data_IF_216098234443
#
_entry.id   IF_216098234443
#
_cell.length_a   1.000
_cell.length_b   1.000
_cell.length_c   1.000
_cell.angle_alpha   90.00
_cell.angle_beta   90.00
_cell.angle_gamma   90.00
#
_symmetry.space_group_name_H-M   'P 1'
#
loop_
_entity.id
_entity.type
_entity.pdbx_description
1 polymer ?
#
# COMPACT_ATOMS: atom_id res chain seq x y z
N UNK A 1 16.23 20.30 51.22
CA UNK A 1 16.79 19.27 50.88
C UNK A 1 15.52 18.48 49.99
N UNK A 2 14.69 19.10 49.92
CA UNK A 2 13.58 18.41 49.30
C UNK A 2 12.95 18.56 47.56
N UNK A 3 13.48 19.98 46.93
CA UNK A 3 13.09 20.37 45.78
C UNK A 3 13.85 19.21 44.53
N UNK A 4 15.60 19.19 44.85
CA UNK A 4 16.19 18.16 43.64
C UNK A 4 15.94 16.66 43.99
N UNK A 5 15.82 16.09 45.07
CA UNK A 5 15.27 14.44 45.21
C UNK A 5 14.23 14.52 44.66
N UNK A 6 13.17 15.04 44.76
CA UNK A 6 11.72 15.50 44.39
C UNK A 6 11.94 15.10 42.36
N UNK A 7 12.55 16.12 41.83
CA UNK A 7 12.93 15.99 40.53
C UNK A 7 13.47 14.85 39.98
N UNK A 8 14.39 14.32 40.96
CA UNK A 8 14.98 12.92 40.58
C UNK A 8 14.57 11.91 40.49
N UNK A 9 13.44 11.75 41.47
CA UNK A 9 12.70 10.97 41.03
C UNK A 9 11.81 10.72 40.41
N UNK A 10 10.88 12.37 40.08
CA UNK A 10 10.68 12.42 38.94
C UNK A 10 10.99 11.94 37.60
N UNK A 11 12.84 12.06 37.32
CA UNK A 11 13.23 11.66 36.06
C UNK A 11 13.13 10.12 36.19
N UNK A 12 13.77 9.62 36.87
CA UNK A 12 13.51 8.06 36.71
C UNK A 12 12.06 7.77 36.91
N UNK A 13 10.62 7.65 37.51
CA UNK A 13 9.42 7.51 37.03
C UNK A 13 9.30 8.27 35.52
N UNK A 14 9.86 9.06 35.01
CA UNK A 14 9.45 9.30 33.10
C UNK A 14 10.07 8.50 32.44
N UNK A 15 11.69 7.68 32.98
CA UNK A 15 11.84 6.94 32.44
C UNK A 15 11.57 5.87 32.25
N UNK A 16 10.91 5.08 33.62
CA UNK A 16 10.35 3.98 33.49
C UNK A 16 9.05 3.75 32.81
N UNK A 17 8.74 4.85 32.62
CA UNK A 17 7.20 5.11 31.58
C UNK A 17 7.49 5.15 30.26
N UNK A 18 8.37 6.10 29.97
CA UNK A 18 8.99 5.59 28.36
C UNK A 18 9.65 4.40 28.00
N UNK A 19 10.13 3.40 28.90
CA UNK A 19 10.68 1.94 28.78
C UNK A 19 9.42 1.67 28.39
N UNK A 20 7.82 1.43 29.23
CA UNK A 20 6.80 0.63 29.36
C UNK A 20 6.25 1.07 27.88
N UNK A 21 5.89 2.11 27.65
CA UNK A 21 5.47 2.94 26.05
C UNK A 21 6.06 1.97 24.91
N UNK A 22 7.46 2.15 25.18
CA UNK A 22 8.51 1.23 24.07
C UNK A 22 8.03 -0.20 23.92
N UNK A 23 8.09 -0.90 25.11
CA UNK A 23 7.60 -2.53 25.10
C UNK A 23 6.16 -2.49 24.71
N UNK A 24 5.15 -1.45 24.91
CA UNK A 24 3.91 -1.86 23.99
C UNK A 24 3.95 -1.31 22.83
N UNK A 25 4.62 -0.78 22.41
CA UNK A 25 4.78 -0.51 21.04
C UNK A 25 5.45 -1.74 20.38
N UNK A 26 6.41 -1.84 20.99
CA UNK A 26 6.79 -3.30 20.48
C UNK A 26 5.92 -4.51 20.39
N UNK A 27 5.02 -4.57 21.34
CA UNK A 27 4.07 -6.24 21.16
C UNK A 27 3.30 -5.69 20.32
N UNK A 28 2.57 -4.64 19.76
CA UNK A 28 1.94 -3.77 19.03
C UNK A 28 2.91 -4.61 17.98
N UNK A 29 3.67 -4.11 17.41
CA UNK A 29 4.23 -4.59 16.28
C UNK A 29 4.23 -6.61 15.91
N UNK A 30 5.02 -6.97 17.66
CA UNK A 30 4.92 -8.11 17.41
C UNK A 30 3.63 -9.51 16.81
N UNK A 31 2.51 -8.47 17.56
CA UNK A 31 1.18 -8.59 17.07
C UNK A 31 0.67 -8.35 15.65
N UNK A 32 1.70 -8.13 15.33
CA UNK A 32 1.13 -7.20 13.57
C UNK A 32 1.50 -8.48 12.74
N UNK A 33 2.86 -8.49 13.15
CA UNK A 33 4.01 -9.38 12.22
C UNK A 33 3.49 -10.96 11.93
N UNK A 34 3.80 -11.17 10.76
CA UNK A 34 3.58 -13.01 10.69
C UNK A 34 5.08 -13.03 10.32
N UNK A 35 5.86 -12.12 10.26
CA UNK A 35 7.43 -12.55 10.29
C UNK A 35 8.22 -13.61 11.28
N UNK A 36 8.39 -14.63 11.33
CA UNK A 36 9.02 -15.18 12.54
C UNK A 36 10.36 -14.54 13.17
N UNK A 37 11.01 -14.27 12.15
CA UNK A 37 12.74 -13.67 12.46
C UNK A 37 12.42 -12.54 13.11
N UNK A 38 11.99 -11.62 12.75
CA UNK A 38 11.50 -9.81 12.83
C UNK A 38 11.16 -10.47 14.53
N UNK A 39 9.89 -11.34 14.38
CA UNK A 39 8.90 -11.78 15.61
C UNK A 39 9.60 -11.91 16.97
N UNK A 40 11.12 -12.79 16.69
CA UNK A 40 11.64 -13.53 17.59
C UNK A 40 12.86 -12.15 17.97
N UNK A 41 13.43 -11.59 17.09
CA UNK A 41 14.16 -10.51 17.69
C UNK A 41 13.46 -9.29 18.73
N UNK A 42 12.36 -8.82 17.99
CA UNK A 42 11.52 -7.78 18.27
C UNK A 42 11.35 -8.45 19.80
N UNK A 43 10.59 -9.72 20.41
CA UNK A 43 10.32 -10.01 21.63
C UNK A 43 11.16 -9.73 22.28
N UNK A 44 12.66 -10.79 22.01
CA UNK A 44 14.35 -10.74 22.82
C UNK A 44 14.46 -9.08 23.30
N UNK A 45 14.52 -8.37 22.09
CA UNK A 45 14.71 -6.96 22.98
C UNK A 45 13.91 -6.09 23.57
N UNK A 46 12.08 -6.70 23.16
CA UNK A 46 11.32 -5.96 24.48
C UNK A 46 11.71 -6.88 25.92
N UNK A 47 11.68 -8.22 25.76
CA UNK A 47 12.01 -8.50 27.28
C UNK A 47 13.74 -7.71 27.74
N UNK A 48 14.32 -7.57 27.32
CA UNK A 48 15.26 -7.14 27.61
C UNK A 48 15.31 -5.85 28.45
N UNK A 49 13.99 -4.86 27.22
CA UNK A 49 13.47 -3.69 27.99
C UNK A 49 12.85 -3.75 29.37
N UNK A 50 12.40 -4.78 29.57
CA UNK A 50 11.19 -4.84 31.11
C UNK A 50 12.41 -5.70 31.83
N UNK A 51 13.49 -6.59 31.68
CA UNK A 51 14.24 -6.57 32.61
C UNK A 51 15.06 -5.57 33.04
N UNK A 52 15.16 -4.81 32.47
CA UNK A 52 15.95 -3.60 32.73
C UNK A 52 15.12 -2.18 33.85
N UNK A 53 14.14 -2.46 33.60
CA UNK A 53 13.68 -0.98 34.32
C UNK A 53 13.56 -1.24 35.91
N UNK A 54 13.34 -2.58 36.50
CA UNK A 54 13.24 -2.83 37.75
C UNK A 54 14.71 -2.81 38.41
N UNK A 55 16.11 -2.80 38.17
CA UNK A 55 17.08 -2.68 38.39
C UNK A 55 17.29 -1.33 38.60
N UNK A 56 17.32 -0.48 37.07
CA UNK A 56 17.29 0.80 37.06
C UNK A 56 16.29 1.66 38.36
N UNK A 57 15.09 1.58 38.74
CA UNK A 57 14.42 2.19 39.64
C UNK A 57 15.22 1.85 40.73
N UNK A 58 15.49 0.48 41.22
CA UNK A 58 15.98 0.35 42.57
C UNK A 58 17.34 0.96 42.63
N UNK A 59 18.13 0.84 41.55
CA UNK A 59 19.42 1.50 41.88
C UNK A 59 19.39 2.86 42.27
N UNK A 60 18.62 3.53 41.27
CA UNK A 60 17.99 5.15 41.61
C UNK A 60 17.62 5.54 43.06
N UNK A 61 16.73 4.81 43.60
CA UNK A 61 16.14 4.70 44.94
C UNK A 61 17.30 4.39 45.73
N UNK A 62 17.98 3.78 45.81
CA UNK A 62 19.04 3.85 46.69
C UNK A 62 20.34 5.01 46.45
N UNK A 63 20.45 5.43 45.32
CA UNK A 63 21.44 6.65 44.67
C UNK A 63 20.60 7.53 45.37
N UNK A 64 19.83 8.41 45.34
CA UNK A 64 18.60 9.11 45.76
C UNK A 64 19.05 9.57 47.53
N UNK A 65 18.26 8.09 47.88
CA UNK A 65 17.99 8.51 49.74
C UNK A 65 19.47 8.61 50.28
N UNK A 66 20.95 7.72 49.62
CA UNK A 66 22.29 7.85 49.95
C UNK A 66 22.85 8.67 49.28
N UNK A 67 22.65 10.48 49.71
CA UNK A 67 23.74 11.29 48.82
C UNK A 67 25.26 11.15 49.31
N UNK A 68 25.84 11.28 48.76
CA UNK A 68 27.32 11.10 48.78
C UNK A 68 28.10 9.58 48.46
N UNK A 69 27.22 8.59 48.52
CA UNK A 69 27.87 7.75 48.07
C UNK A 69 27.99 7.12 47.03
N UNK A 70 29.35 7.49 46.35
CA UNK A 70 30.25 7.09 45.09
C UNK A 70 29.16 6.06 44.50
N UNK A 71 29.64 4.49 44.70
CA UNK A 71 29.12 3.40 44.67
C UNK A 71 27.83 3.32 44.42
N UNK A 72 26.91 3.53 45.06
CA UNK A 72 25.30 3.60 44.40
C UNK A 72 25.31 4.56 43.53
N UNK A 73 26.08 5.69 43.80
CA UNK A 73 25.88 6.37 41.83
C UNK A 73 26.39 5.86 40.66
N UNK A 74 27.33 4.71 41.19
CA UNK A 74 27.92 4.13 40.18
C UNK A 74 27.07 2.75 39.60
N UNK A 75 26.62 2.26 40.68
CA UNK A 75 26.16 1.55 40.10
C UNK A 75 24.37 1.70 39.92
N UNK A 76 23.67 3.34 40.29
CA UNK A 76 22.69 3.57 39.20
C UNK A 76 23.14 4.25 37.50
N UNK A 77 23.99 4.32 37.04
CA UNK A 77 25.01 4.69 36.02
C UNK A 77 24.75 3.51 35.25
N UNK A 78 25.20 2.65 35.98
CA UNK A 78 25.50 1.53 34.85
C UNK A 78 24.30 0.67 34.72
N UNK A 79 23.02 0.39 35.48
CA UNK A 79 22.04 0.13 35.32
C UNK A 79 20.87 1.32 34.39
N UNK A 80 21.42 2.33 34.09
CA UNK A 80 20.64 3.69 33.45
C UNK A 80 21.41 3.09 31.78
N UNK A 81 22.85 2.81 31.79
CA UNK A 81 23.44 2.58 30.59
C UNK A 81 22.90 1.04 29.89
N UNK A 82 22.61 0.33 31.03
CA UNK A 82 22.01 -1.04 30.53
C UNK A 82 20.35 -0.84 29.95
N UNK A 83 19.92 -0.21 30.73
CA UNK A 83 18.40 0.35 30.13
C UNK A 83 18.88 1.12 28.70
N UNK A 84 19.55 1.80 28.56
CA UNK A 84 19.20 2.48 26.98
C UNK A 84 19.87 1.62 25.96
N UNK A 85 20.83 0.71 26.22
CA UNK A 85 21.32 0.17 25.69
C UNK A 85 20.16 -1.33 25.12
N UNK A 86 19.56 -1.19 26.62
CA UNK A 86 18.41 -2.34 25.69
C UNK A 86 17.76 -1.33 25.06
N UNK A 87 17.17 -0.40 25.13
CA UNK A 87 16.66 0.54 24.12
C UNK A 87 16.77 0.35 22.97
N UNK A 88 17.70 0.89 22.84
CA UNK A 88 18.96 0.90 21.52
C UNK A 88 18.60 -0.81 20.52
N UNK A 89 18.70 -1.65 21.50
CA UNK A 89 18.31 -3.52 20.94
C UNK A 89 17.19 -2.80 19.96
N UNK A 90 15.92 -2.40 20.58
CA UNK A 90 14.70 -2.27 19.83
C UNK A 90 14.34 -1.44 19.05
N UNK A 91 15.46 -0.49 18.62
CA UNK A 91 15.49 0.28 17.70
C UNK A 91 16.27 -0.36 16.50
N UNK A 92 17.26 -0.51 17.27
CA UNK A 92 17.89 -1.58 16.02
C UNK A 92 17.06 -2.99 15.31
N UNK A 93 16.40 -3.81 15.59
CA UNK A 93 15.58 -4.55 15.41
C UNK A 93 14.40 -3.85 14.49
N UNK A 94 13.64 -2.93 14.96
CA UNK A 94 12.91 -2.22 13.70
C UNK A 94 13.72 -1.38 13.17
N UNK A 95 14.63 -0.84 12.93
CA UNK A 95 15.66 -0.11 11.64
C UNK A 95 15.90 -1.02 10.74
N UNK A 96 15.99 -1.91 10.96
CA UNK A 96 16.77 -2.94 10.03
C UNK A 96 15.59 -3.50 9.74
N UNK A 97 14.25 -4.07 10.06
CA UNK A 97 13.38 -4.36 9.28
C UNK A 97 12.22 -3.52 8.96
N UNK A 98 12.35 -1.81 9.33
CA UNK A 98 11.43 -0.68 8.39
C UNK A 98 12.42 -0.65 6.86
N UNK A 99 13.85 -0.44 7.32
CA UNK A 99 14.98 0.39 6.67
C UNK A 99 15.63 -0.54 6.03
N UNK A 100 15.70 -1.65 5.24
CA UNK A 100 16.33 -2.71 4.82
C UNK A 100 17.18 -2.16 3.92
N UNK A 101 18.93 -1.96 3.68
CA UNK A 101 20.08 -1.41 3.05
C UNK A 101 19.33 -1.82 1.55
N UNK A 102 19.60 -0.43 0.62
CA UNK A 102 19.35 -0.90 -0.77
C UNK A 102 19.66 -1.61 -1.34
N UNK A 103 18.84 -2.26 -2.47
CA UNK A 103 19.13 -3.32 -3.35
C UNK A 103 20.68 -2.84 -4.18
N UNK A 104 21.22 -3.30 -4.49
CA UNK A 104 22.73 -3.12 -5.34
C UNK A 104 22.31 -2.71 -6.24
N UNK A 105 23.33 -1.77 -7.05
CA UNK A 105 22.86 -1.16 -8.10
C UNK A 105 22.65 -2.14 -9.27
N UNK A 106 21.63 -1.94 -10.05
CA UNK A 106 21.08 -2.86 -11.24
C UNK A 106 22.48 -2.52 -11.88
N UNK A 107 22.52 -4.14 -12.50
CA UNK A 107 23.36 -3.70 -13.76
C UNK A 107 23.37 -2.45 -14.86
N UNK A 108 24.00 -1.81 -15.60
CA UNK A 108 23.27 -1.01 -16.34
C UNK A 108 23.04 -2.00 -17.49
N UNK A 109 21.10 -1.75 -17.49
CA UNK A 109 20.56 -1.89 -18.52
C UNK A 109 21.46 -2.04 -20.07
N UNK A 110 21.76 -2.94 -20.80
CA UNK A 110 22.58 -3.01 -21.80
C UNK A 110 22.25 -1.44 -22.95
N UNK A 111 23.13 -0.50 -22.82
CA UNK A 111 23.06 0.41 -23.39
C UNK A 111 22.48 0.02 -24.98
N UNK A 112 21.63 0.89 -25.41
CA UNK A 112 20.72 0.27 -26.34
C UNK A 112 21.77 0.67 -27.69
N UNK A 113 22.17 -0.76 -28.52
CA UNK A 113 22.52 -0.07 -29.82
C UNK A 113 21.95 0.84 -30.11
N UNK A 114 22.83 1.76 -30.99
CA UNK A 114 22.89 3.07 -31.45
C UNK A 114 21.57 2.65 -32.85
N UNK A 115 20.19 2.31 -31.94
CA UNK A 115 18.97 2.19 -33.03
C UNK A 115 19.06 3.74 -34.12
N UNK A 116 19.53 3.69 -35.34
CA UNK A 116 19.03 4.66 -36.24
C UNK A 116 17.71 5.23 -35.85
N UNK A 117 17.91 7.01 -35.38
CA UNK A 117 16.72 7.55 -34.84
C UNK A 117 15.54 7.11 -36.15
N UNK A 118 14.42 6.02 -35.26
CA UNK A 118 13.30 6.00 -36.46
C UNK A 118 12.79 7.51 -36.83
N UNK A 119 12.73 7.75 -37.74
CA UNK A 119 12.18 9.20 -38.85
C UNK A 119 11.39 9.65 -37.34
N UNK A 120 11.66 10.86 -36.90
CA UNK A 120 10.63 11.54 -35.83
C UNK A 120 9.41 11.16 -36.36
N UNK A 121 8.86 10.90 -34.77
CA UNK A 121 7.53 9.63 -34.66
C UNK A 121 6.74 11.23 -34.36
N UNK A 122 5.63 11.07 -35.72
CA UNK A 122 4.64 12.06 -35.83
C UNK A 122 4.15 12.41 -34.02
N UNK A 123 4.04 13.45 -33.32
CA UNK A 123 3.87 13.33 -31.99
C UNK A 123 2.42 12.24 -32.00
N UNK A 124 2.95 11.66 -31.43
CA UNK A 124 1.27 10.43 -30.86
C UNK A 124 0.68 11.64 -30.50
N UNK A 125 -1.05 11.70 -31.12
CA UNK A 125 -1.63 12.78 -30.36
C UNK A 125 -1.46 12.19 -28.56
N UNK A 126 -0.86 12.96 -28.03
CA UNK A 126 -1.25 13.10 -26.33
C UNK A 126 -2.81 12.94 -26.37
N UNK A 127 -3.30 12.10 -25.91
CA UNK A 127 -4.95 12.16 -25.62
C UNK A 127 -5.46 12.88 -24.62
N UNK A 128 -5.86 14.04 -24.82
CA UNK A 128 -6.45 15.20 -24.28
C UNK A 128 -6.70 14.55 -23.51
N UNK A 129 -6.65 14.90 -21.86
CA UNK A 129 -7.23 15.14 -20.80
C UNK A 129 -8.43 14.83 -21.22
N UNK A 130 -9.52 14.04 -20.84
CA UNK A 130 -10.64 14.02 -21.03
C UNK A 130 -11.09 15.17 -19.48
N UNK A 131 -11.72 16.23 -20.03
CA UNK A 131 -12.20 17.09 -18.53
C UNK A 131 -13.29 16.28 -17.91
N UNK A 132 -13.06 16.09 -16.49
CA UNK A 132 -14.30 15.31 -15.71
C UNK A 132 -15.30 15.54 -15.62
N UNK A 133 -15.75 17.32 -16.02
CA UNK A 133 -17.40 17.43 -16.08
C UNK A 133 -17.93 17.10 -17.70
N UNK A 134 -16.73 16.87 -18.69
CA UNK A 134 -17.41 16.41 -20.13
C UNK A 134 -17.75 15.34 -20.54
N UNK A 135 -16.68 14.21 -19.06
CA UNK A 135 -16.38 12.66 -19.77
C UNK A 135 -16.17 11.82 -19.01
N UNK A 136 -16.83 11.97 -17.72
CA UNK A 136 -16.57 11.57 -16.35
C UNK A 136 -16.22 9.80 -16.11
N UNK A 137 -16.56 8.91 -17.44
CA UNK A 137 -15.78 7.73 -17.29
C UNK A 137 -14.72 7.75 -17.93
N UNK A 138 -14.23 8.29 -19.14
CA UNK A 138 -13.15 8.57 -19.96
C UNK A 138 -12.10 9.21 -19.17
N UNK A 139 -12.52 10.06 -17.70
CA UNK A 139 -11.58 10.61 -16.85
C UNK A 139 -11.50 9.33 -16.03
N UNK A 140 -12.20 8.65 -15.71
CA UNK A 140 -11.97 7.27 -14.79
C UNK A 140 -10.70 6.69 -15.18
N UNK A 141 -11.21 5.95 -16.10
CA UNK A 141 -10.50 5.27 -17.69
C UNK A 141 -8.51 5.82 -17.16
N UNK A 142 -8.78 7.41 -17.92
CA UNK A 142 -7.31 8.04 -17.80
C UNK A 142 -6.91 8.22 -16.68
N UNK A 143 -7.25 8.16 -15.44
CA UNK A 143 -7.00 8.06 -13.95
C UNK A 143 -6.10 6.65 -13.76
N UNK A 144 -7.21 5.80 -13.90
CA UNK A 144 -6.62 4.24 -13.86
C UNK A 144 -4.81 4.49 -14.78
N UNK A 145 -5.25 4.53 -15.85
CA UNK A 145 -3.90 4.10 -16.96
C UNK A 145 -3.04 5.16 -16.80
N UNK A 146 -3.17 6.63 -15.70
CA UNK A 146 -2.04 7.41 -15.61
C UNK A 146 -1.43 7.00 -13.98
N UNK A 147 -2.04 6.12 -13.31
CA UNK A 147 -1.61 5.66 -11.93
C UNK A 147 -1.03 4.25 -12.44
N UNK A 148 -0.98 3.62 -13.24
CA UNK A 148 -0.28 2.53 -13.52
C UNK A 148 0.83 2.83 -14.59
N UNK A 149 0.51 3.85 -15.13
CA UNK A 149 1.85 4.21 -16.13
C UNK A 149 3.34 4.34 -15.13
N UNK A 150 3.04 4.28 -13.81
CA UNK A 150 4.11 4.73 -13.08
C UNK A 150 5.16 3.69 -12.78
N UNK A 151 4.46 2.21 -13.39
CA UNK A 151 5.44 1.75 -12.93
C UNK A 151 5.95 0.78 -14.45
N UNK A 152 6.64 0.30 -14.44
CA UNK A 152 7.34 -0.98 -15.69
C UNK A 152 6.16 -2.22 -15.78
N UNK A 153 5.93 -2.66 -16.90
CA UNK A 153 4.63 -3.50 -17.17
C UNK A 153 5.14 -4.78 -16.75
N UNK A 154 4.68 -4.88 -15.13
CA UNK A 154 3.77 -6.31 -14.70
C UNK A 154 2.29 -6.90 -15.05
N UNK A 155 2.18 -8.09 -14.63
CA UNK A 155 1.19 -8.53 -15.24
C UNK A 155 -0.44 -7.97 -14.63
N UNK A 156 0.10 -7.55 -12.91
CA UNK A 156 -0.99 -6.16 -12.84
C UNK A 156 -1.32 -4.72 -13.58
N UNK A 157 -0.11 -4.40 -13.37
CA UNK A 157 -0.47 -3.30 -14.38
C UNK A 157 -0.49 -3.01 -15.50
N UNK A 158 -0.37 -4.38 -16.32
CA UNK A 158 -0.89 -4.53 -18.04
C UNK A 158 -2.46 -4.78 -18.03
N UNK A 159 -2.74 -6.01 -16.63
CA UNK A 159 -4.27 -5.84 -16.22
C UNK A 159 -4.92 -4.69 -16.20
N UNK A 160 -4.76 -3.71 -15.41
CA UNK A 160 -5.16 -1.96 -14.99
C UNK A 160 -5.26 -1.57 -16.19
N UNK A 161 -3.96 -1.48 -17.03
CA UNK A 161 -4.33 -0.69 -18.42
C UNK A 161 -4.84 -0.83 -19.45
N UNK A 162 -4.84 -2.42 -19.51
CA UNK A 162 -6.15 -2.79 -20.59
C UNK A 162 -7.93 -2.37 -19.63
N UNK A 163 -7.90 -2.15 -18.59
CA UNK A 163 -9.32 -2.13 -18.10
C UNK A 163 -9.40 -0.66 -18.21
N UNK A 164 -8.59 -0.10 -18.08
CA UNK A 164 -8.48 1.45 -18.33
C UNK A 164 -8.77 1.85 -20.13
N UNK A 165 -8.24 1.10 -20.82
CA UNK A 165 -8.62 1.02 -22.04
C UNK A 165 -9.98 0.96 -22.40
N UNK A 166 -10.47 -0.28 -21.80
CA UNK A 166 -11.89 -1.05 -21.97
C UNK A 166 -13.09 -0.04 -21.56
N UNK A 167 -12.71 0.72 -20.29
CA UNK A 167 -13.29 1.76 -19.71
C UNK A 167 -13.60 2.93 -20.71
N UNK A 168 -12.60 3.31 -21.52
CA UNK A 168 -12.06 4.43 -22.08
C UNK A 168 -13.39 3.71 -23.68
N UNK A 169 -13.34 2.67 -23.55
CA UNK A 169 -14.27 2.45 -24.93
C UNK A 169 -15.60 2.67 -24.73
N UNK A 170 -15.85 2.50 -23.37
CA UNK A 170 -17.30 2.01 -22.90
C UNK A 170 -17.99 3.73 -22.51
N UNK A 171 -16.78 4.39 -22.35
CA UNK A 171 -16.84 5.93 -22.58
C UNK A 171 -17.54 6.79 -23.72
N UNK A 172 -16.64 6.07 -24.78
CA UNK A 172 -17.30 6.87 -25.93
C UNK A 172 -18.40 6.07 -26.48
N UNK A 173 -19.11 4.95 -26.59
CA UNK A 173 -20.12 4.25 -26.84
C UNK A 173 -21.47 5.18 -25.86
N UNK A 174 -21.24 5.36 -24.64
CA UNK A 174 -21.75 5.97 -23.41
C UNK A 174 -22.46 7.50 -23.83
N UNK A 175 -21.67 8.33 -24.37
CA UNK A 175 -21.62 9.62 -25.45
C UNK A 175 -22.02 9.78 -26.90
N UNK A 176 -22.25 8.20 -27.28
CA UNK A 176 -22.83 8.22 -28.96
C UNK A 176 -21.68 8.28 -29.90
N UNK A 177 -20.71 8.46 -29.57
CA UNK A 177 -19.27 8.89 -30.33
C UNK A 177 -19.36 7.46 -30.90
N UNK A 178 -18.67 7.41 -32.18
CA UNK A 178 -18.10 6.53 -32.86
C UNK A 178 -17.02 6.00 -33.00
N UNK A 179 -16.92 4.88 -32.64
CA UNK A 179 -15.44 4.15 -32.36
C UNK A 179 -15.99 2.48 -32.26
N UNK A 180 -14.35 1.93 -31.47
CA UNK A 180 -14.40 0.40 -31.82
C UNK A 180 -15.19 -0.38 -31.06
N UNK A 181 -16.41 -0.01 -29.81
CA UNK A 181 -17.48 -0.73 -29.54
C UNK A 181 -18.47 0.53 -30.02
N UNK A 182 -19.20 -0.11 -31.13
CA UNK A 182 -20.34 0.44 -32.54
C UNK A 182 -21.95 -0.27 -32.11
N UNK A 183 -21.60 -0.92 -30.96
CA UNK A 183 -23.28 -1.92 -30.91
C UNK A 183 -23.33 -2.31 -29.74
N UNK A 184 -24.83 -2.41 -28.80
CA UNK A 184 -24.93 -2.86 -27.56
C UNK A 184 -24.48 -4.06 -27.54
N UNK A 185 -24.50 -5.38 -28.49
CA UNK A 185 -23.88 -6.41 -28.31
C UNK A 185 -21.83 -6.29 -27.52
N UNK A 186 -21.27 -4.78 -28.23
CA UNK A 186 -20.18 -5.02 -28.18
C UNK A 186 -19.74 -4.05 -26.46
N UNK A 187 -20.51 -3.44 -26.11
CA UNK A 187 -21.34 -2.55 -25.09
C UNK A 187 -20.89 -3.88 -23.74
N UNK A 188 -21.64 -4.69 -24.07
CA UNK A 188 -22.01 -5.69 -23.21
C UNK A 188 -20.54 -6.84 -22.86
N UNK A 189 -19.67 -6.79 -24.40
CA UNK A 189 -18.71 -7.83 -24.29
C UNK A 189 -17.42 -7.25 -23.64
N UNK A 190 -17.10 -5.61 -23.83
CA UNK A 190 -16.58 -4.74 -23.05
C UNK A 190 -16.57 -5.31 -21.67
N UNK A 191 -17.56 -4.93 -21.04
CA UNK A 191 -17.98 -4.83 -19.76
C UNK A 191 -17.42 -6.22 -19.27
N UNK A 192 -17.80 -7.37 -19.88
CA UNK A 192 -17.58 -9.24 -19.72
C UNK A 192 -15.97 -8.96 -19.72
N UNK A 193 -15.31 -7.82 -20.69
CA UNK A 193 -13.92 -8.26 -20.67
C UNK A 193 -13.03 -7.51 -19.19
N UNK A 194 -13.81 -6.29 -19.32
CA UNK A 194 -13.34 -5.36 -18.07
C UNK A 194 -13.54 -6.30 -16.38
N UNK A 195 -14.72 -6.88 -16.68
CA UNK A 195 -14.85 -7.96 -15.32
C UNK A 195 -13.97 -9.18 -15.46
N UNK A 196 -13.16 -9.73 -16.58
CA UNK A 196 -12.01 -10.69 -16.20
C UNK A 196 -10.86 -10.09 -15.55
N UNK A 197 -10.63 -8.35 -16.35
CA UNK A 197 -9.29 -8.48 -15.85
C UNK A 197 -8.95 -7.85 -14.71
N UNK A 198 -10.38 -7.83 -13.74
CA UNK A 198 -10.98 -7.17 -12.74
C UNK A 198 -10.62 -8.71 -11.60
N UNK A 199 -11.30 -9.67 -12.47
CA UNK A 199 -10.53 -10.80 -11.28
C UNK A 199 -9.37 -11.52 -11.47
N UNK A 200 -8.95 -11.00 -12.14
CA UNK A 200 -7.08 -11.09 -12.77
C UNK A 200 -6.53 -10.40 -11.40
N UNK A 201 -6.71 -8.91 -11.53
CA UNK A 201 -6.13 -8.31 -10.73
C UNK A 201 -7.02 -9.00 -9.22
N UNK A 202 -7.68 -8.86 -9.16
CA UNK A 202 -8.08 -9.71 -7.30
C UNK A 202 -7.13 -11.11 -6.98
N UNK A 203 -7.11 -11.29 -8.05
CA UNK A 203 -6.04 -13.10 -7.94
C UNK A 203 -5.01 -12.80 -7.51
N UNK A 204 -4.19 -11.81 -8.26
CA UNK A 204 -2.96 -11.27 -7.54
C UNK A 204 -2.81 -10.85 -6.38
N UNK A 205 -3.96 -9.67 -5.92
CA UNK A 205 -3.97 -8.47 -5.10
C UNK A 205 -3.89 -9.70 -3.93
N UNK A 206 -4.85 -11.11 -3.89
CA UNK A 206 -5.28 -11.69 -2.58
C UNK A 206 -3.80 -12.62 -2.79
N UNK A 207 -3.01 -13.06 -3.44
CA UNK A 207 -1.65 -14.15 -3.68
C UNK A 207 -0.57 -12.57 -2.86
N UNK A 208 -0.47 -11.25 -3.56
CA UNK A 208 0.13 -10.43 -2.25
C UNK A 208 -0.08 -10.21 -1.23
N UNK A 209 -1.22 -10.13 -0.48
CA UNK A 209 -1.97 -10.20 0.90
C UNK A 209 -1.46 -11.53 1.51
N UNK A 210 -1.69 -12.47 1.28
CA UNK A 210 -1.49 -13.96 1.63
C UNK A 210 0.40 -13.92 1.72
N UNK A 211 0.67 -13.56 1.15
CA UNK A 211 2.46 -13.61 1.09
C UNK A 211 2.95 -12.30 1.95
N UNK A 212 2.32 -11.34 2.23
CA UNK A 212 2.58 -9.85 3.44
C UNK A 212 2.87 -10.80 4.71
N UNK A 213 4.04 -10.21 5.21
CA UNK A 213 4.02 -10.34 6.57
C UNK A 213 3.44 -9.80 7.98
N UNK A 214 2.98 -8.44 7.43
CA UNK A 214 2.05 -7.30 7.92
C UNK A 214 0.90 -7.56 7.72
N UNK A 215 0.26 -7.66 9.06
CA UNK A 215 -1.32 -7.89 9.32
C UNK A 215 -2.39 -6.43 8.93
N UNK A 216 -1.85 -5.13 9.13
CA UNK A 216 -2.43 -4.42 8.82
C UNK A 216 -2.11 -3.93 7.45
N UNK A 217 -1.02 -4.42 6.45
CA UNK A 217 -0.98 -4.27 4.81
C UNK A 217 -1.85 -5.29 4.54
N UNK A 218 -2.06 -6.51 5.18
CA UNK A 218 -3.00 -7.38 4.72
C UNK A 218 -4.47 -7.13 4.51
N UNK A 219 -4.71 -6.82 5.66
CA UNK A 219 -5.98 -6.08 5.83
C UNK A 219 -7.05 -4.98 4.80
N UNK A 220 -5.05 -4.35 4.55
CA UNK A 220 -6.16 -2.95 4.30
C UNK A 220 -6.02 -3.31 2.42
N UNK A 221 -5.23 -4.27 1.61
CA UNK A 221 -5.52 -5.11 0.78
C UNK A 221 -6.59 -5.67 0.45
N UNK A 222 -7.15 -6.35 1.57
CA UNK A 222 -8.63 -7.18 1.53
C UNK A 222 -9.82 -6.61 1.41
N UNK A 223 -9.47 -5.49 2.31
CA UNK A 223 -10.32 -4.46 2.44
C UNK A 223 -11.22 -4.05 1.14
N UNK A 224 -10.05 -3.66 0.32
CA UNK A 224 -10.27 -2.92 -1.23
C UNK A 224 -10.60 -3.87 -2.41
N UNK A 225 -10.19 -5.21 -2.19
CA UNK A 225 -9.95 -6.68 -2.72
C UNK A 225 -11.72 -7.37 -2.57
N UNK A 226 -12.17 -7.20 -1.74
CA UNK A 226 -13.90 -7.62 -1.69
C UNK A 226 -14.82 -6.54 -1.95
N UNK A 227 -14.18 -5.67 -2.35
CA UNK A 227 -15.90 -4.89 -2.83
C UNK A 227 -15.46 -5.01 -4.42
N UNK A 228 -14.11 -5.25 -5.23
CA UNK A 228 -14.12 -5.42 -6.61
C UNK A 228 -15.23 -6.34 -7.08
N UNK A 229 -15.32 -7.72 -7.14
CA UNK A 229 -16.32 -7.96 -7.83
C UNK A 229 -17.50 -7.91 -7.48
N UNK A 230 -18.17 -7.58 -6.69
CA UNK A 230 -19.32 -6.81 -6.78
C UNK A 230 -19.73 -5.88 -7.55
N UNK A 231 -18.48 -4.94 -7.36
CA UNK A 231 -18.39 -3.63 -8.49
C UNK A 231 -18.66 -3.80 -9.56
N UNK A 232 -17.94 -4.99 -10.30
CA UNK A 232 -17.53 -5.53 -11.28
C UNK A 232 -19.14 -6.92 -11.90
N UNK A 233 -19.51 -6.79 -10.77
CA UNK A 233 -20.75 -7.45 -11.70
C UNK A 233 -21.85 -6.28 -11.80
N UNK A 234 -21.99 -5.60 -10.92
CA UNK A 234 -23.03 -4.55 -11.18
C UNK A 234 -22.71 -3.67 -12.86
N UNK A 235 -21.29 -3.52 -12.81
CA UNK A 235 -20.92 -3.05 -14.59
C UNK A 235 -21.23 -4.03 -15.12
N UNK A 236 -21.38 -5.23 -15.24
CA UNK A 236 -22.31 -6.07 -16.28
C UNK A 236 -23.28 -5.92 -16.75
N UNK A 237 -24.44 -5.48 -15.41
CA UNK A 237 -25.95 -5.33 -15.08
C UNK A 237 -26.14 -3.98 -15.42
N UNK A 238 -25.76 -3.14 -15.18
CA UNK A 238 -25.87 -1.54 -15.97
C UNK A 238 -25.12 -1.51 -17.65
N UNK A 239 -24.39 -1.90 -18.27
CA UNK A 239 -23.95 -2.22 -19.11
C UNK A 239 -24.95 -2.99 -20.31
N UNK A 240 -25.72 -3.65 -19.32
CA UNK A 240 -26.95 -4.28 -20.19
C UNK A 240 -28.24 -3.80 -20.02
N UNK A 241 -28.28 -2.75 -19.18
CA UNK A 241 -29.28 -1.74 -18.92
C UNK A 241 -29.00 -0.67 -20.00
N UNK A 242 -28.35 0.22 -20.05
CA UNK A 242 -27.67 1.32 -21.01
C UNK A 242 -27.72 0.76 -22.19
N UNK A 243 -27.04 -0.98 -22.49
CA UNK A 243 -27.57 -1.12 -23.99
C UNK A 243 -29.06 -0.86 -24.41
N UNK A 244 -29.88 -1.60 -23.59
CA UNK A 244 -31.24 -1.50 -24.02
C UNK A 244 -31.84 -0.20 -24.03
N UNK A 245 -31.22 0.92 -23.06
CA UNK A 245 -32.35 2.48 -22.87
C UNK A 245 -31.68 3.16 -24.28
N UNK A 246 -30.49 2.52 -24.41
CA UNK A 246 -29.73 3.76 -25.59
C UNK A 246 -30.74 3.82 -27.28
N UNK A 247 -30.75 5.10 -27.51
CA UNK A 247 -31.29 5.07 -28.84
C UNK A 247 -33.17 4.64 -28.65
N UNK A 248 -33.54 4.41 -27.64
CA UNK A 248 -35.43 4.33 -27.02
C UNK A 248 -35.87 5.50 -27.32
N UNK A 249 -37.55 5.37 -26.46
CA UNK A 249 -38.21 6.46 -26.91
C UNK A 249 -38.08 6.96 -25.10
N UNK A 250 -37.73 6.74 -24.75
CA UNK A 250 -37.37 7.30 -22.98
C UNK A 250 -35.76 7.65 -22.70
N UNK A 251 -35.89 8.85 -23.49
CA UNK A 251 -34.13 9.97 -22.98
C UNK A 251 -34.11 10.04 -21.73
N UNK A 252 -35.17 10.23 -20.74
CA UNK A 252 -34.52 10.21 -19.05
C UNK A 252 -34.27 8.91 -18.57
N UNK A 253 -34.96 7.59 -18.72
CA UNK A 253 -34.60 6.58 -18.55
C UNK A 253 -32.87 6.24 -19.09
N UNK A 254 -32.83 6.58 -20.47
CA UNK A 254 -31.69 6.66 -20.72
C UNK A 254 -30.26 7.57 -20.42
N UNK A 255 -30.31 8.91 -19.84
CA UNK A 255 -29.90 9.75 -19.04
C UNK A 255 -29.10 8.74 -17.94
N UNK A 256 -30.28 8.45 -16.78
CA UNK A 256 -30.09 7.51 -15.28
C UNK A 256 -29.31 6.64 -15.95
N UNK A 257 -29.44 5.70 -16.54
CA UNK A 257 -28.31 4.68 -16.91
C UNK A 257 -26.94 4.75 -16.90
N UNK A 258 -26.50 6.47 -17.93
CA UNK A 258 -25.38 6.76 -18.09
C UNK A 258 -24.70 7.04 -16.93
N UNK A 259 -25.49 7.88 -15.80
CA UNK A 259 -25.32 8.46 -14.50
C UNK A 259 -24.79 6.96 -13.70
N UNK A 260 -25.80 5.97 -13.63
CA UNK A 260 -25.45 4.59 -13.21
C UNK A 260 -24.54 3.96 -13.66
N UNK A 261 -23.73 4.36 -14.72
CA UNK A 261 -22.55 3.77 -15.67
C UNK A 261 -21.40 4.28 -15.57
N UNK A 262 -21.80 6.01 -14.86
CA UNK A 262 -20.94 6.93 -14.62
C UNK A 262 -19.92 6.76 -13.20
N UNK A 263 -20.73 6.51 -11.78
CA UNK A 263 -21.02 6.17 -10.73
C UNK A 263 -19.74 5.05 -10.37
N UNK A 264 -20.61 3.72 -11.23
CA UNK A 264 -19.82 2.43 -11.34
C UNK A 264 -18.73 2.29 -11.68
N UNK A 265 -18.29 3.07 -13.36
CA UNK A 265 -17.09 3.15 -13.61
C UNK A 265 -16.02 3.81 -12.84
N UNK A 266 -16.61 4.88 -11.98
CA UNK A 266 -15.51 5.33 -11.00
C UNK A 266 -15.23 4.55 -10.37
N UNK A 267 -15.76 4.19 -9.50
CA UNK A 267 -16.07 3.26 -8.27
C UNK A 267 -14.69 2.02 -8.37
N UNK A 268 -15.01 1.41 -9.88
CA UNK A 268 -14.23 0.28 -10.07
C UNK A 268 -13.15 0.70 -10.38
N UNK A 269 -12.94 1.88 -11.39
CA UNK A 269 -11.54 2.14 -11.54
C UNK A 269 -10.48 3.09 -10.18
N UNK A 270 -11.25 3.47 -9.77
CA UNK A 270 -10.99 3.96 -7.92
C UNK A 270 -10.43 3.22 -7.38
N UNK A 271 -11.13 1.86 -6.95
CA UNK A 271 -10.84 0.47 -6.32
C UNK A 271 -9.83 -0.25 -7.10
N UNK A 272 -9.75 -0.18 -8.44
CA UNK A 272 -8.61 -0.89 -8.66
C UNK A 272 -7.12 -0.11 -8.95
N UNK A 273 -7.31 1.40 -8.79
CA UNK A 273 -5.92 2.03 -8.36
C UNK A 273 -5.84 1.80 -7.16
N UNK A 274 -6.13 2.09 -6.16
CA UNK A 274 -6.23 1.42 -4.44
C UNK A 274 -5.05 0.60 -4.67
N UNK A 275 -5.62 -1.00 -5.25
CA UNK A 275 -5.04 -2.16 -5.49
C UNK A 275 -3.63 -1.71 -5.86
N UNK A 276 -3.42 -1.38 -6.58
CA UNK A 276 -2.23 -0.73 -7.50
C UNK A 276 -1.36 -0.82 -6.44
N UNK A 277 -1.43 0.26 -5.63
CA UNK A 277 -0.83 1.10 -4.97
C UNK A 277 -0.68 0.20 -3.36
N UNK A 278 -1.78 -0.43 -3.45
CA UNK A 278 -1.83 -1.06 -2.14
C UNK A 278 -1.01 -2.56 -1.81
N UNK A 279 -0.75 -2.68 -3.01
CA UNK A 279 -0.12 -4.76 -3.52
C UNK A 279 1.67 -4.17 -3.19
N UNK A 280 1.89 -3.05 -4.62
CA UNK A 280 3.13 -1.66 -4.58
C UNK A 280 3.89 -2.03 -3.22
N UNK A 281 3.13 -1.07 -1.74
CA UNK A 281 3.63 -0.90 -0.98
C UNK A 281 3.75 -2.44 -0.26
N UNK A 282 2.57 -3.46 -0.08
CA UNK A 282 2.88 -4.75 0.56
C UNK A 282 3.71 -5.40 0.16
N UNK A 283 4.08 -5.31 -1.24
CA UNK A 283 5.58 -6.20 -1.80
C UNK A 283 6.46 -5.77 -0.82
N UNK A 284 7.30 -4.87 -0.08
CA UNK A 284 8.12 -4.82 0.46
C UNK A 284 8.39 -5.28 2.05
N UNK A 285 6.99 -6.02 2.54
CA UNK A 285 6.80 -7.04 3.49
C UNK A 285 7.07 -7.85 3.14
N UNK A 286 6.64 -8.85 1.70
CA UNK A 286 6.87 -10.14 1.06
C UNK A 286 7.80 -10.66 1.00
N UNK A 287 8.60 -11.88 1.54
CA UNK A 287 10.07 -12.63 1.89
C UNK A 287 10.46 -12.63 -0.07
N UNK A 288 11.44 -12.42 0.20
CA UNK A 288 12.44 -12.11 -1.44
C UNK A 288 11.81 -13.81 -2.23
N UNK A 289 11.86 -14.43 -2.07
CA UNK A 289 11.65 -15.96 -2.32
C UNK A 289 9.90 -15.95 -2.77
N UNK A 290 9.48 -15.54 -1.73
CA UNK A 290 7.66 -15.57 -2.17
C UNK A 290 7.60 -14.64 -3.03
N UNK A 291 8.19 -13.17 -3.07
CA UNK A 291 7.92 -12.11 -4.13
C UNK A 291 8.19 -12.10 -5.61
N UNK A 292 9.47 -13.34 -5.39
CA UNK A 292 10.04 -13.65 -7.51
C UNK A 292 9.12 -15.10 -7.74
N UNK A 293 8.06 -15.39 -7.21
CA UNK A 293 6.95 -16.75 -7.18
C UNK A 293 5.65 -15.58 -7.64
N UNK A 294 5.63 -14.67 -7.07
CA UNK A 294 4.39 -13.76 -7.68
C UNK A 294 4.31 -13.13 -8.88
N UNK A 295 5.94 -12.90 -9.25
CA UNK A 295 5.90 -12.56 -10.89
C UNK A 295 5.62 -10.90 -10.86
N UNK A 296 5.42 -10.06 -9.44
CA UNK A 296 4.86 -8.58 -9.30
C UNK A 296 6.49 -7.75 -9.05
N UNK A 297 7.11 -7.14 -9.69
CA UNK A 297 7.96 -6.24 -10.05
C UNK A 297 7.53 -5.16 -10.12
N UNK A 298 7.43 -4.31 -8.99
CA UNK A 298 7.17 -2.71 -9.22
C UNK A 298 8.55 -2.12 -8.88
N UNK A 299 8.34 -1.53 -10.43
CA UNK A 299 9.69 -0.73 -10.82
C UNK A 299 9.14 0.50 -11.33
N UNK A 300 9.63 1.55 -10.92
CA UNK A 300 9.05 2.74 -11.43
C UNK A 300 9.51 3.30 -12.40
N UNK A 301 8.64 3.70 -13.79
CA UNK A 301 9.40 4.59 -15.02
C UNK A 301 9.98 5.93 -14.51
N UNK A 302 11.03 6.00 -15.16
CA UNK A 302 11.97 7.29 -14.88
C UNK A 302 11.08 8.24 -16.19
#
# INVERSE_FOLDING_TARGET
MCLRVQLAFQHVASAARTAKLVQNVAEGEIENTEDPTFKANLTAAKDHVAQSVGPMVASARSAITQPGNSAAHEVFCTKADDMVSAVHDVHEVVDKHYNPPPPPPRPPSPTPEPVQEPPPRPPSPEAAIPLQSENPIGYAAHQLDKDAKQWEDNAMVLAARKMAKLMMQMAQFARGEGGEVSNRKQLIETAKLIVKESEAVVAMARKVAEACTDKRMKRAILQVVDKIPTIATQLKIIAAVKATRQGGDDEEADQEASEMLTNNAQNLMGAVSEVLYATEAATIRVPEEKRKELGLQWVKRN
#
